data_IF_455557421478
#
_entry.id   IF_455557421478
#
_cell.length_a   1.000
_cell.length_b   1.000
_cell.length_c   1.000
_cell.angle_alpha   90.00
_cell.angle_beta   90.00
_cell.angle_gamma   90.00
#
_symmetry.space_group_name_H-M   'P 1'
#
loop_
_entity.id
_entity.type
_entity.pdbx_description
1 polymer ?
#
# COMPACT_ATOMS: atom_id res chain seq x y z
N UNK A 1 -52.48 32.20 -0.27
CA UNK A 1 -51.74 31.21 -1.34
C UNK A 1 -52.47 30.40 -1.90
N UNK A 2 -52.04 29.64 -3.14
CA UNK A 2 -52.55 28.74 -3.02
C UNK A 2 -52.20 27.70 -2.35
N UNK A 3 -51.25 27.25 -1.43
CA UNK A 3 -50.54 26.69 -1.10
C UNK A 3 -50.75 27.01 0.91
N UNK A 4 -50.61 26.15 1.59
CA UNK A 4 -51.09 26.21 3.43
C UNK A 4 -49.12 26.57 3.53
N UNK A 5 -49.04 27.53 4.62
CA UNK A 5 -47.11 27.35 5.08
C UNK A 5 -47.51 26.24 5.91
N UNK A 6 -48.00 25.04 6.55
CA UNK A 6 -47.71 24.16 6.48
C UNK A 6 -46.98 22.99 5.80
N UNK A 7 -47.72 23.17 4.62
CA UNK A 7 -47.24 22.72 3.27
C UNK A 7 -45.92 22.93 2.56
N UNK A 8 -46.00 23.99 2.81
CA UNK A 8 -44.57 24.69 2.36
C UNK A 8 -43.34 24.73 3.17
N UNK A 9 -43.81 23.96 4.30
CA UNK A 9 -42.77 23.40 5.30
C UNK A 9 -42.25 21.86 5.20
N UNK A 10 -43.31 21.38 5.05
CA UNK A 10 -43.20 20.15 4.63
C UNK A 10 -42.39 19.53 3.32
N UNK A 11 -42.40 20.63 2.40
CA UNK A 11 -41.35 21.02 1.54
C UNK A 11 -40.04 20.93 1.89
N UNK A 12 -40.30 22.29 2.42
CA UNK A 12 -38.49 22.57 2.53
C UNK A 12 -38.00 21.86 3.50
N UNK A 13 -38.39 21.21 4.54
CA UNK A 13 -37.91 20.33 5.07
C UNK A 13 -37.33 18.68 4.36
N UNK A 14 -38.25 18.43 2.97
CA UNK A 14 -38.03 17.17 2.22
C UNK A 14 -37.00 17.80 1.72
N UNK A 15 -37.10 18.88 0.97
CA UNK A 15 -35.59 19.62 0.18
C UNK A 15 -34.22 19.82 1.20
N UNK A 16 -34.45 20.03 2.20
CA UNK A 16 -33.27 20.34 3.09
C UNK A 16 -32.55 18.43 3.02
N UNK A 17 -33.31 17.61 3.44
CA UNK A 17 -33.21 16.27 3.26
C UNK A 17 -32.57 15.35 2.25
N UNK A 18 -33.28 15.90 1.29
CA UNK A 18 -32.31 15.40 0.05
C UNK A 18 -31.10 15.86 -0.27
N UNK A 19 -31.07 17.29 0.56
CA UNK A 19 -29.31 17.72 -0.05
C UNK A 19 -28.71 17.01 0.64
N UNK A 20 -29.29 16.94 2.15
CA UNK A 20 -28.12 16.32 2.85
C UNK A 20 -27.61 14.75 2.73
N UNK A 21 -28.12 14.31 1.99
CA UNK A 21 -29.01 13.06 1.85
C UNK A 21 -27.26 13.12 0.68
N UNK A 22 -27.48 13.71 -0.36
CA UNK A 22 -26.13 14.20 -1.19
C UNK A 22 -25.17 14.30 -0.64
N UNK A 23 -25.33 15.24 -0.03
CA UNK A 23 -23.98 15.55 0.54
C UNK A 23 -23.11 14.28 1.28
N UNK A 24 -23.46 13.22 1.70
CA UNK A 24 -23.36 12.90 2.84
C UNK A 24 -23.01 11.44 1.67
N UNK A 25 -23.61 11.11 0.93
CA UNK A 25 -23.13 10.70 -0.42
C UNK A 25 -22.00 10.86 -0.91
N UNK A 26 -21.74 11.81 -1.20
CA UNK A 26 -20.72 12.04 -1.92
C UNK A 26 -19.10 12.51 -1.23
N UNK A 27 -19.46 13.05 0.41
CA UNK A 27 -18.68 12.64 1.50
C UNK A 27 -18.14 11.13 1.79
N UNK A 28 -19.22 10.44 1.25
CA UNK A 28 -18.80 9.13 1.70
C UNK A 28 -17.66 8.05 0.18
N UNK A 29 -17.93 9.13 -0.95
CA UNK A 29 -17.59 8.27 -2.35
C UNK A 29 -16.00 9.52 -1.88
N UNK A 30 -15.96 10.24 -1.64
CA UNK A 30 -14.50 11.41 -1.07
C UNK A 30 -13.55 10.20 -0.55
N UNK A 31 -14.11 10.04 0.78
CA UNK A 31 -13.60 9.12 2.17
C UNK A 31 -13.32 7.95 1.07
N UNK A 32 -13.67 7.32 0.46
CA UNK A 32 -13.28 5.82 -0.13
C UNK A 32 -12.40 6.06 -1.21
N UNK A 33 -12.33 7.04 -1.89
CA UNK A 33 -11.49 7.19 -3.32
C UNK A 33 -10.15 7.58 -2.29
N UNK A 34 -9.71 8.63 -0.82
CA UNK A 34 -9.27 9.02 -0.22
C UNK A 34 -8.80 7.80 0.47
N UNK A 35 -9.65 6.28 1.20
CA UNK A 35 -9.11 5.25 1.66
C UNK A 35 -8.21 4.25 0.31
N UNK A 36 -9.21 4.30 -0.97
CA UNK A 36 -8.94 3.73 -2.04
C UNK A 36 -6.85 4.00 -2.88
N UNK A 37 -6.93 5.63 -2.35
CA UNK A 37 -5.72 5.99 -2.97
C UNK A 37 -4.45 6.61 -1.66
N UNK A 38 -4.85 6.49 -0.22
CA UNK A 38 -4.35 6.97 0.49
C UNK A 38 -2.84 6.25 0.65
N UNK A 39 -2.39 5.26 0.26
CA UNK A 39 -1.50 4.41 0.64
C UNK A 39 -0.68 4.98 -0.85
N UNK A 40 -1.11 5.03 -2.40
CA UNK A 40 -0.71 5.38 -3.43
C UNK A 40 -0.12 6.54 -3.06
N UNK A 41 -0.59 7.99 -2.43
CA UNK A 41 -0.10 9.36 -2.12
C UNK A 41 1.14 9.16 -1.16
N UNK A 42 1.23 8.55 -0.20
CA UNK A 42 1.63 8.84 1.04
C UNK A 42 3.24 8.24 0.17
N UNK A 43 2.89 7.07 -0.32
CA UNK A 43 4.38 6.32 -1.21
C UNK A 43 4.98 7.71 -2.35
N UNK A 44 4.01 8.38 -2.93
CA UNK A 44 4.68 9.40 -3.95
C UNK A 44 4.90 10.22 -3.27
N UNK A 45 4.29 10.62 -2.08
CA UNK A 45 4.78 12.04 -1.30
C UNK A 45 6.18 11.67 -0.81
N UNK A 46 6.52 10.48 -0.60
CA UNK A 46 7.95 10.40 0.02
C UNK A 46 8.79 9.81 -0.84
N UNK A 47 8.02 9.61 -1.87
CA UNK A 47 9.27 9.75 -3.13
C UNK A 47 9.52 11.04 -3.69
N UNK A 48 8.58 12.23 -3.79
CA UNK A 48 8.51 13.42 -4.46
C UNK A 48 10.00 13.54 -3.20
N UNK A 49 9.50 13.78 -1.87
CA UNK A 49 10.44 14.25 -0.64
C UNK A 49 11.63 14.01 -1.16
N UNK A 50 12.02 12.44 -1.15
CA UNK A 50 13.58 12.26 -1.32
C UNK A 50 14.16 12.68 -2.87
N UNK A 51 13.58 12.78 -4.09
CA UNK A 51 13.69 13.27 -4.99
C UNK A 51 14.06 14.71 -5.12
N UNK A 52 13.30 15.37 -4.08
CA UNK A 52 13.92 17.13 -4.15
C UNK A 52 14.67 16.76 -2.97
N UNK A 53 15.02 16.20 -2.21
CA UNK A 53 16.52 16.28 -1.18
C UNK A 53 17.17 15.65 -2.00
N UNK A 54 17.21 14.35 -3.03
CA UNK A 54 18.60 14.30 -4.40
C UNK A 54 18.91 15.57 -4.94
N UNK A 55 17.98 15.84 -5.75
CA UNK A 55 18.10 16.85 -6.07
C UNK A 55 19.05 17.85 -5.17
N UNK A 56 18.48 18.59 -4.30
CA UNK A 56 19.03 19.89 -3.70
C UNK A 56 20.46 19.14 -3.74
N UNK A 57 20.65 17.97 -2.70
CA UNK A 57 22.34 17.51 -2.74
C UNK A 57 23.13 17.81 -3.99
N UNK A 58 22.69 17.39 -4.87
CA UNK A 58 23.28 17.39 -6.19
C UNK A 58 23.68 18.75 -6.75
N UNK A 59 22.69 19.59 -6.21
CA UNK A 59 22.76 20.80 -6.60
C UNK A 59 23.86 21.17 -5.77
N UNK A 60 23.77 21.47 -4.40
CA UNK A 60 24.85 21.51 -3.42
C UNK A 60 26.49 21.26 -3.97
N UNK A 61 26.04 19.80 -4.28
CA UNK A 61 27.67 19.38 -4.43
C UNK A 61 28.28 19.55 -6.27
N UNK A 62 27.40 20.55 -6.78
CA UNK A 62 27.81 20.99 -8.40
C UNK A 62 28.50 22.29 -7.61
N UNK A 63 27.31 22.94 -6.89
CA UNK A 63 28.04 24.50 -6.48
C UNK A 63 29.53 24.39 -5.81
N UNK A 64 29.27 23.42 -5.02
CA UNK A 64 30.38 23.19 -4.17
C UNK A 64 31.71 23.14 -5.25
N UNK A 65 31.55 22.36 -6.08
CA UNK A 65 32.71 21.97 -7.08
C UNK A 65 33.17 22.87 -7.87
N UNK A 66 32.60 23.64 -8.00
CA UNK A 66 32.83 25.44 -9.44
C UNK A 66 31.90 24.74 -10.82
N UNK A 67 31.44 23.70 -10.96
CA UNK A 67 30.84 23.30 -11.98
C UNK A 67 29.28 24.37 -12.04
N UNK A 68 28.99 24.98 -10.98
CA UNK A 68 27.52 25.76 -11.47
C UNK A 68 27.55 27.18 -10.49
N UNK A 69 27.93 28.36 -10.59
CA UNK A 69 28.06 29.48 -10.13
C UNK A 69 26.68 30.19 -9.80
N UNK A 70 25.90 29.68 -10.14
CA UNK A 70 24.33 30.36 -9.92
C UNK A 70 23.04 29.41 -9.03
N UNK A 71 22.92 30.10 -7.65
CA UNK A 71 21.91 29.27 -6.51
C UNK A 71 20.73 29.09 -7.04
N UNK A 72 20.72 28.24 -8.73
CA UNK A 72 18.98 28.28 -8.98
C UNK A 72 18.43 27.47 -7.69
N UNK A 73 19.42 26.54 -6.98
CA UNK A 73 18.52 25.81 -6.23
C UNK A 73 17.85 26.19 -4.22
N UNK A 74 18.26 27.40 -4.41
CA UNK A 74 17.33 28.31 -3.72
C UNK A 74 16.22 28.76 -4.36
N UNK A 75 16.55 29.61 -5.25
CA UNK A 75 15.18 30.15 -6.21
C UNK A 75 13.79 29.03 -6.28
N UNK A 76 13.12 28.61 -5.42
CA UNK A 76 12.48 27.59 -5.82
C UNK A 76 11.17 28.32 -6.50
N UNK A 77 11.32 27.03 -7.61
CA UNK A 77 10.17 27.18 -8.60
C UNK A 77 9.94 28.56 -9.12
N UNK A 78 10.84 29.77 -9.60
CA UNK A 78 10.39 30.07 -10.76
C UNK A 78 10.54 29.30 -11.91
N UNK A 79 9.32 29.51 -12.22
CA UNK A 79 8.74 28.41 -14.05
C UNK A 79 9.49 29.03 -14.56
N UNK A 80 10.38 28.26 -15.50
CA UNK A 80 10.90 28.28 -16.26
C UNK A 80 10.10 28.43 -18.22
N UNK A 81 9.95 29.54 -18.29
CA UNK A 81 9.88 29.50 -19.45
C UNK A 81 10.92 29.34 -20.53
N UNK A 82 9.85 28.15 -21.34
CA UNK A 82 10.32 27.38 -22.42
C UNK A 82 11.68 28.12 -23.18
N UNK A 83 13.08 27.34 -23.04
CA UNK A 83 13.32 27.20 -24.02
C UNK A 83 13.77 25.76 -24.32
N UNK A 84 13.60 25.77 -25.52
CA UNK A 84 13.72 24.07 -26.33
C UNK A 84 15.92 24.29 -26.43
N UNK A 85 16.25 23.46 -25.98
CA UNK A 85 17.55 23.07 -26.27
C UNK A 85 17.25 21.20 -26.98
N UNK A 86 17.84 20.70 -27.60
CA UNK A 86 17.72 19.76 -28.38
C UNK A 86 18.81 18.77 -27.86
N UNK A 87 18.87 17.99 -27.31
CA UNK A 87 20.06 16.43 -27.59
C UNK A 87 21.04 16.53 -26.76
N UNK A 88 20.98 15.05 -25.39
CA UNK A 88 22.64 14.59 -25.19
C UNK A 88 22.19 13.52 -24.45
N UNK A 89 22.51 12.57 -24.86
CA UNK A 89 22.69 11.25 -24.54
C UNK A 89 23.10 11.28 -23.16
N UNK A 90 22.53 10.20 -22.37
CA UNK A 90 23.44 9.24 -21.26
C UNK A 90 22.90 8.83 -20.22
N UNK A 91 22.45 7.37 -20.57
CA UNK A 91 21.93 6.80 -18.03
C UNK A 91 21.02 5.90 -18.72
N UNK A 92 21.38 4.67 -19.23
CA UNK A 92 20.75 3.68 -18.43
C UNK A 92 20.79 3.64 -17.33
N UNK A 93 19.61 4.23 -16.56
CA UNK A 93 18.90 3.60 -15.61
C UNK A 93 18.82 2.05 -14.94
N UNK A 94 19.98 1.31 -14.96
CA UNK A 94 19.58 0.04 -14.07
C UNK A 94 18.34 0.19 -13.08
N UNK A 95 17.41 0.05 -13.97
CA UNK A 95 16.00 -0.47 -12.84
C UNK A 95 16.38 -1.47 -12.27
N UNK A 96 16.32 -1.43 -10.87
CA UNK A 96 16.55 -2.10 -9.86
C UNK A 96 15.66 -3.45 -9.91
N UNK A 97 15.69 -4.54 -10.73
CA UNK A 97 14.72 -5.45 -11.32
C UNK A 97 14.33 -6.24 -9.93
N UNK A 98 13.07 -6.55 -10.05
CA UNK A 98 12.51 -7.86 -9.09
C UNK A 98 13.47 -8.49 -7.95
N UNK A 99 13.66 -8.33 -6.79
CA UNK A 99 13.92 -8.98 -5.65
C UNK A 99 14.64 -10.18 -6.38
N UNK A 100 15.61 -11.05 -6.17
CA UNK A 100 15.90 -12.32 -6.39
C UNK A 100 14.88 -13.22 -5.96
N UNK A 101 14.45 -12.95 -4.98
CA UNK A 101 13.05 -13.92 -4.57
C UNK A 101 11.88 -13.97 -5.05
N UNK A 102 11.47 -12.93 -5.81
CA UNK A 102 10.69 -12.40 -6.95
C UNK A 102 11.36 -12.79 -7.96
N UNK A 103 12.42 -13.29 -8.70
CA UNK A 103 13.03 -13.44 -10.28
C UNK A 103 12.60 -14.93 -10.05
N UNK A 104 13.07 -15.48 -8.49
CA UNK A 104 12.59 -17.01 -8.68
C UNK A 104 11.34 -17.88 -8.62
N UNK A 105 10.69 -16.68 -7.84
CA UNK A 105 9.38 -17.12 -7.90
C UNK A 105 8.67 -16.97 -9.30
N UNK A 106 8.67 -15.36 -10.20
CA UNK A 106 8.49 -15.81 -11.83
C UNK A 106 8.76 -16.61 -12.44
N UNK A 107 9.90 -17.07 -12.05
CA UNK A 107 10.61 -18.06 -13.16
C UNK A 107 9.41 -19.51 -12.84
N UNK A 108 10.01 -19.74 -11.54
CA UNK A 108 9.24 -21.09 -10.73
C UNK A 108 7.70 -21.41 -11.34
N UNK A 109 7.13 -20.37 -11.05
CA UNK A 109 5.63 -20.23 -11.02
C UNK A 109 4.92 -19.24 -12.20
N UNK A 110 5.94 -18.32 -12.91
CA UNK A 110 4.81 -17.30 -14.15
C UNK A 110 4.78 -15.94 -12.96
N UNK A 111 4.50 -14.88 -13.98
CA UNK A 111 3.83 -13.54 -13.15
C UNK A 111 2.87 -13.46 -13.87
N UNK A 112 2.08 -13.31 -12.44
CA UNK A 112 0.43 -13.31 -11.98
C UNK A 112 -0.54 -13.76 -13.10
N UNK A 113 -0.35 -14.61 -13.97
CA UNK A 113 -1.20 -15.63 -14.84
C UNK A 113 -1.24 -16.94 -14.31
N UNK A 114 -2.15 -17.92 -15.16
CA UNK A 114 -2.66 -19.05 -15.19
C UNK A 114 -1.19 -20.23 -15.27
N UNK A 115 -0.80 -20.32 -13.75
CA UNK A 115 -0.01 -21.43 -13.82
C UNK A 115 0.54 -22.69 -14.82
N UNK A 116 1.00 -23.11 -15.45
CA UNK A 116 0.99 -24.27 -16.15
C UNK A 116 0.28 -25.70 -15.15
N UNK A 117 -0.61 -25.70 -14.39
CA UNK A 117 -0.55 -26.97 -13.51
C UNK A 117 0.84 -27.11 -12.44
N UNK A 118 1.25 -26.58 -12.51
CA UNK A 118 3.12 -26.55 -11.71
C UNK A 118 2.77 -26.66 -9.87
N UNK A 119 1.51 -26.43 -10.04
CA UNK A 119 1.31 -26.07 -8.68
C UNK A 119 0.26 -27.25 -7.87
N UNK A 120 -0.47 -28.08 -8.79
CA UNK A 120 -1.12 -29.34 -8.93
C UNK A 120 -0.59 -30.37 -8.35
N UNK A 121 -0.89 -31.23 -7.15
CA UNK A 121 -0.44 -32.14 -6.68
C UNK A 121 -0.79 -33.42 -7.80
N UNK A 122 0.29 -34.16 -7.82
CA UNK A 122 0.02 -35.40 -8.48
C UNK A 122 0.05 -36.11 -8.31
N UNK A 123 -0.67 -37.35 -8.06
CA UNK A 123 -0.99 -38.57 -7.60
C UNK A 123 0.59 -39.28 -6.32
N UNK A 124 1.17 -39.24 -7.64
CA UNK A 124 2.69 -39.74 -6.73
C UNK A 124 3.33 -38.74 -5.90
N UNK A 125 2.97 -37.28 -5.52
CA UNK A 125 2.99 -36.07 -5.26
C UNK A 125 2.53 -35.93 -3.62
N UNK A 126 0.81 -36.62 -4.02
CA UNK A 126 0.72 -36.72 -2.76
C UNK A 126 0.41 -38.06 -1.83
N UNK A 127 1.17 -39.37 -2.92
CA UNK A 127 0.96 -40.52 -1.72
C UNK A 127 3.31 -40.32 -1.25
N UNK A 128 3.51 -39.27 -1.56
CA UNK A 128 4.67 -39.32 -1.18
C UNK A 128 5.08 -38.57 0.37
N UNK A 129 4.97 -39.00 0.97
CA UNK A 129 5.15 -38.66 2.87
C UNK A 129 6.38 -38.21 3.21
N UNK A 130 7.70 -38.81 2.42
CA UNK A 130 8.48 -38.82 3.06
C UNK A 130 9.52 -38.03 3.60
N UNK A 131 8.85 -36.35 2.89
CA UNK A 131 9.32 -35.85 3.57
C UNK A 131 8.57 -34.96 4.89
N UNK A 132 7.56 -35.67 5.53
CA UNK A 132 6.77 -35.32 6.57
C UNK A 132 7.51 -35.77 7.46
N UNK A 133 8.13 -34.32 8.51
CA UNK A 133 8.82 -34.52 9.67
C UNK A 133 7.84 -33.87 10.80
N UNK A 134 6.95 -35.27 11.40
CA UNK A 134 6.02 -35.52 12.09
C UNK A 134 6.47 -35.02 13.51
N UNK A 135 7.54 -35.02 14.43
CA UNK A 135 8.42 -34.01 15.42
C UNK A 135 7.70 -32.78 15.46
N UNK A 136 8.14 -32.08 13.86
CA UNK A 136 8.05 -30.72 14.14
C UNK A 136 6.58 -30.01 13.65
N UNK A 137 6.41 -31.00 12.98
CA UNK A 137 4.42 -30.62 12.27
C UNK A 137 3.73 -30.57 13.54
N UNK A 138 4.05 -31.65 14.83
CA UNK A 138 3.05 -31.76 15.56
C UNK A 138 3.69 -30.87 16.78
N UNK A 139 4.43 -29.82 16.71
CA UNK A 139 4.91 -29.22 17.59
C UNK A 139 5.52 -29.47 19.46
N UNK A 140 6.05 -31.04 18.98
CA UNK A 140 6.19 -31.74 20.41
C UNK A 140 7.95 -31.56 19.88
N UNK A 141 8.00 -30.60 19.41
CA UNK A 141 10.24 -30.10 19.62
C UNK A 141 10.66 -29.70 21.01
N UNK A 142 11.51 -30.00 21.67
CA UNK A 142 12.05 -29.21 22.28
C UNK A 142 11.57 -27.87 22.43
N UNK A 143 11.10 -27.05 23.30
CA UNK A 143 10.83 -25.87 23.76
C UNK A 143 12.23 -25.07 24.14
N UNK A 144 12.74 -24.58 23.25
CA UNK A 144 13.70 -23.42 23.29
C UNK A 144 13.29 -23.07 24.97
N UNK A 145 13.97 -22.98 26.22
CA UNK A 145 13.64 -21.84 27.24
C UNK A 145 14.15 -20.57 26.90
N UNK A 146 13.23 -19.74 26.66
CA UNK A 146 13.39 -18.05 26.89
C UNK A 146 12.19 -17.03 25.79
N UNK A 147 11.77 -18.11 25.17
CA UNK A 147 10.45 -17.37 23.66
C UNK A 147 9.20 -17.34 24.15
N UNK A 148 8.76 -16.46 25.54
CA UNK A 148 8.18 -15.98 26.12
C UNK A 148 6.84 -15.95 24.11
N UNK A 149 6.12 -16.90 23.96
CA UNK A 149 5.37 -16.60 22.96
C UNK A 149 4.26 -15.51 22.99
N UNK A 150 4.13 -14.66 22.03
CA UNK A 150 3.10 -13.39 21.86
C UNK A 150 2.21 -14.02 22.59
N UNK A 151 1.61 -12.85 23.19
CA UNK A 151 -0.04 -12.58 23.52
C UNK A 151 -1.06 -13.04 22.35
N UNK A 152 -1.29 -14.33 22.30
CA UNK A 152 -2.01 -14.84 21.09
C UNK A 152 -3.63 -15.26 21.72
N UNK A 153 -4.03 -14.05 21.27
CA UNK A 153 -5.66 -14.25 22.23
C UNK A 153 -5.91 -15.76 22.07
N UNK A 154 -6.80 -16.03 23.56
CA UNK A 154 -7.06 -17.52 22.94
C UNK A 154 -8.32 -17.78 21.43
N UNK A 155 -7.88 -18.80 21.40
CA UNK A 155 -9.08 -19.27 20.64
C UNK A 155 -10.78 -19.56 20.80
N UNK A 156 -12.10 -19.52 19.77
CA UNK A 156 -13.07 -19.08 20.16
C UNK A 156 -13.59 -19.80 21.21
N UNK A 157 -13.50 -21.32 20.82
CA UNK A 157 -14.30 -22.14 21.81
C UNK A 157 -13.49 -21.93 23.02
N UNK A 158 -12.33 -21.67 23.65
CA UNK A 158 -11.55 -21.25 24.93
C UNK A 158 -11.92 -20.32 25.07
N UNK A 159 -12.29 -19.44 24.52
CA UNK A 159 -13.20 -17.98 24.75
C UNK A 159 -14.37 -18.42 25.53
N UNK A 160 -14.91 -18.63 24.84
CA UNK A 160 -16.73 -19.33 25.09
C UNK A 160 -16.46 -20.08 26.95
N UNK A 161 -15.67 -21.07 26.92
CA UNK A 161 -15.49 -21.80 28.23
C UNK A 161 -14.84 -20.58 28.89
N UNK A 162 -14.08 -19.66 29.48
CA UNK A 162 -13.63 -18.95 30.17
C UNK A 162 -14.69 -18.05 30.17
N UNK A 163 -15.61 -16.99 29.16
CA UNK A 163 -16.83 -16.57 29.91
C UNK A 163 -17.95 -17.26 30.86
N UNK A 164 -18.31 -18.52 30.42
CA UNK A 164 -18.86 -19.60 31.33
C UNK A 164 -18.29 -19.66 33.05
N UNK A 165 -16.65 -19.25 32.66
CA UNK A 165 -16.64 -19.41 34.32
C UNK A 165 -16.56 -18.16 35.33
N UNK A 166 -16.87 -17.36 34.55
CA UNK A 166 -17.15 -15.83 35.55
C UNK A 166 -18.35 -15.52 35.75
N UNK A 167 -19.22 -16.57 35.97
CA UNK A 167 -20.17 -16.49 37.04
C UNK A 167 -20.19 -17.82 37.58
#
# INVERSE_FOLDING_TARGET
MAKSDQQMQKIRQKLQAKQVAMEKSEKAKQLRALRKYGKKVQTEVLQKRQREKTHMMNAIKKYQKGFSDKLDFLEGDQKPVARRTKEGAKGQQMKKGPNAKRRYKNQKFGFGGKKKGSKWNTRESYDDVSSFRAKTAHGKGLKRPGKKGSNKRPGKRTREKMKSRAH
#
